data_IF_577828145783
#
_entry.id   IF_577828145783
#
_cell.length_a   1.000
_cell.length_b   1.000
_cell.length_c   1.000
_cell.angle_alpha   90.00
_cell.angle_beta   90.00
_cell.angle_gamma   90.00
#
_symmetry.space_group_name_H-M   'P 1'
#
loop_
_entity.id
_entity.type
_entity.pdbx_description
1 polymer ?
#
# COMPACT_ATOMS: atom_id res chain seq x y z
N UNK A 1 -8.43 4.58 -28.05
CA UNK A 1 -9.13 5.94 -27.18
C UNK A 1 -8.50 6.01 -26.27
N UNK A 2 -8.12 5.22 -25.33
CA UNK A 2 -7.49 5.44 -24.04
C UNK A 2 -6.11 5.90 -23.96
N UNK A 3 -5.65 5.16 -24.52
CA UNK A 3 -4.23 5.53 -25.01
C UNK A 3 -4.07 7.50 -25.69
N UNK A 4 -4.88 7.62 -26.34
CA UNK A 4 -5.15 8.79 -27.32
C UNK A 4 -5.38 9.83 -25.85
N UNK A 5 -6.15 9.43 -25.23
CA UNK A 5 -6.78 10.43 -23.54
C UNK A 5 -4.89 10.81 -22.51
N UNK A 6 -4.57 9.25 -22.48
CA UNK A 6 -3.29 9.20 -21.77
C UNK A 6 -2.53 10.21 -22.50
N UNK A 7 -2.18 10.32 -23.88
CA UNK A 7 -0.73 10.90 -25.24
C UNK A 7 -1.95 12.49 -24.33
N UNK A 8 -2.95 13.00 -24.02
CA UNK A 8 -3.28 14.07 -24.11
C UNK A 8 -2.87 14.95 -22.66
N UNK A 9 -3.22 13.81 -21.85
CA UNK A 9 -3.19 14.40 -20.00
C UNK A 9 -1.33 14.38 -19.63
N UNK A 10 -0.68 13.11 -20.11
CA UNK A 10 0.40 13.03 -19.52
C UNK A 10 1.41 14.16 -20.23
N UNK A 11 1.89 15.36 -19.13
CA UNK A 11 3.16 16.16 -18.95
C UNK A 11 2.08 17.57 -19.08
N UNK A 12 1.16 17.45 -19.07
CA UNK A 12 -0.07 18.39 -19.60
C UNK A 12 -1.06 19.06 -18.87
N UNK A 13 -0.31 20.06 -18.22
CA UNK A 13 -1.52 20.17 -17.07
C UNK A 13 -2.52 20.97 -17.31
N UNK A 14 -2.50 22.41 -18.50
CA UNK A 14 -3.64 22.70 -19.28
C UNK A 14 -4.63 21.53 -19.43
N UNK A 15 -4.61 20.65 -20.32
CA UNK A 15 -5.39 19.39 -20.28
C UNK A 15 -5.54 18.87 -19.32
N UNK A 16 -4.88 18.63 -18.22
CA UNK A 16 -5.58 18.46 -16.73
C UNK A 16 -6.77 19.71 -15.92
N UNK A 17 -6.15 20.07 -16.09
CA UNK A 17 -7.31 21.82 -15.47
C UNK A 17 -8.62 21.53 -16.23
N UNK A 18 -8.54 21.61 -17.70
CA UNK A 18 -9.96 21.26 -18.86
C UNK A 18 -10.49 20.08 -18.19
N UNK A 19 -9.54 19.23 -17.75
CA UNK A 19 -10.60 17.86 -18.38
C UNK A 19 -11.22 18.08 -16.46
N UNK A 20 -10.88 18.33 -15.59
CA UNK A 20 -11.88 18.96 -14.60
C UNK A 20 -12.80 19.82 -13.97
N UNK A 21 -12.64 20.64 -15.51
CA UNK A 21 -13.73 21.70 -15.52
C UNK A 21 -15.04 20.96 -15.77
N UNK A 22 -15.40 19.57 -16.02
CA UNK A 22 -16.29 18.43 -16.43
C UNK A 22 -16.16 17.73 -14.68
N UNK A 23 -17.59 17.40 -13.63
CA UNK A 23 -17.95 16.86 -12.74
C UNK A 23 -16.52 15.31 -13.04
N UNK A 24 -15.79 15.14 -12.16
CA UNK A 24 -14.67 13.81 -12.46
C UNK A 24 -15.44 12.97 -12.08
N UNK A 25 -16.60 12.74 -11.18
CA UNK A 25 -17.79 11.90 -10.59
C UNK A 25 -18.63 11.42 -12.22
N UNK A 26 -18.42 12.31 -12.98
CA UNK A 26 -19.47 12.53 -14.72
C UNK A 26 -18.64 11.79 -15.65
N UNK A 27 -17.30 11.76 -15.45
CA UNK A 27 -16.29 11.32 -16.10
C UNK A 27 -17.12 9.79 -17.05
N UNK A 28 -17.53 9.64 -18.34
CA UNK A 28 -17.84 8.64 -18.60
C UNK A 28 -17.31 7.27 -18.15
N UNK A 29 -15.31 7.17 -18.17
CA UNK A 29 -15.28 6.08 -18.03
C UNK A 29 -14.66 5.89 -16.43
N UNK A 30 -14.81 6.95 -15.27
CA UNK A 30 -14.99 6.54 -14.03
C UNK A 30 -16.61 5.79 -13.55
N UNK A 31 -17.51 6.49 -14.36
CA UNK A 31 -18.50 5.83 -14.15
C UNK A 31 -18.74 4.47 -14.89
N UNK A 32 -17.70 4.44 -15.80
CA UNK A 32 -17.68 2.62 -16.45
C UNK A 32 -16.90 2.01 -15.77
N UNK A 33 -15.72 2.78 -14.97
CA UNK A 33 -15.04 1.85 -13.61
C UNK A 33 -15.49 1.41 -12.94
N UNK A 34 -16.91 2.21 -11.95
CA UNK A 34 -17.76 1.41 -11.46
C UNK A 34 -18.91 0.28 -12.16
N UNK A 35 -18.84 0.35 -13.32
CA UNK A 35 -19.08 -1.21 -13.98
C UNK A 35 -18.65 -1.63 -14.38
N UNK A 36 -17.16 -1.84 -14.32
CA UNK A 36 -16.20 -2.67 -14.24
C UNK A 36 -15.77 -3.49 -13.63
N UNK A 37 -15.66 -2.65 -12.15
CA UNK A 37 -15.47 -2.97 -11.04
C UNK A 37 -16.84 -3.45 -9.84
N UNK A 38 -18.39 -3.48 -10.71
CA UNK A 38 -19.42 -4.33 -10.28
C UNK A 38 -19.25 -5.75 -11.13
N UNK A 39 -18.58 -5.51 -11.93
CA UNK A 39 -18.75 -7.49 -12.58
C UNK A 39 -18.18 -8.31 -11.61
N UNK A 40 -18.94 -9.26 -11.08
CA UNK A 40 -18.77 -10.74 -10.40
C UNK A 40 -17.56 -10.91 -10.21
N UNK A 41 -16.24 -10.20 -9.88
CA UNK A 41 -15.03 -11.18 -9.96
C UNK A 41 -14.95 -12.54 -9.24
N UNK A 42 -15.93 -13.08 -9.04
CA UNK A 42 -16.55 -14.46 -8.82
C UNK A 42 -16.19 -15.58 -9.39
N UNK A 43 -16.39 -15.09 -10.95
CA UNK A 43 -16.71 -16.15 -11.86
C UNK A 43 -15.72 -16.15 -13.45
N UNK A 44 -14.79 -15.30 -13.50
CA UNK A 44 -14.08 -14.94 -14.70
C UNK A 44 -12.50 -14.72 -14.27
N UNK A 45 -12.16 -16.12 -14.55
CA UNK A 45 -11.04 -16.29 -14.11
C UNK A 45 -9.57 -16.03 -15.72
N UNK A 46 -10.63 -15.48 -16.48
CA UNK A 46 -10.13 -15.61 -17.77
C UNK A 46 -10.17 -14.06 -18.63
N UNK A 47 -9.88 -12.97 -18.04
CA UNK A 47 -10.07 -11.77 -18.85
C UNK A 47 -9.20 -11.72 -20.30
N UNK A 48 -9.61 -11.48 -20.98
CA UNK A 48 -9.30 -11.03 -22.65
C UNK A 48 -8.10 -9.78 -22.39
N UNK A 49 -6.89 -10.43 -23.58
CA UNK A 49 -5.75 -9.28 -23.02
C UNK A 49 -6.15 -8.00 -23.54
N UNK A 50 -7.36 -7.86 -24.48
CA UNK A 50 -7.80 -6.42 -24.09
C UNK A 50 -8.43 -5.83 -23.49
N UNK A 51 -8.85 -6.45 -22.08
CA UNK A 51 -9.75 -6.07 -21.05
C UNK A 51 -8.82 -5.42 -20.42
N UNK A 52 -7.73 -6.57 -20.38
CA UNK A 52 -6.62 -6.35 -19.23
C UNK A 52 -6.09 -5.17 -19.83
N UNK A 53 -5.54 -4.67 -21.00
CA UNK A 53 -4.96 -3.79 -21.47
C UNK A 53 -5.92 -2.33 -21.15
N UNK A 54 -6.91 -2.41 -21.59
CA UNK A 54 -7.47 -1.32 -21.21
C UNK A 54 -7.56 -0.62 -19.93
N UNK A 55 -7.75 -1.88 -18.71
CA UNK A 55 -7.60 -1.52 -17.28
C UNK A 55 -6.50 -0.66 -16.81
N UNK A 56 -5.17 -1.36 -17.66
CA UNK A 56 -3.84 -1.20 -17.35
C UNK A 56 -3.87 0.46 -17.48
N UNK A 57 -4.44 0.68 -18.88
CA UNK A 57 -4.00 2.22 -19.29
C UNK A 57 -5.28 3.27 -18.51
N UNK A 58 -5.98 2.65 -18.21
CA UNK A 58 -6.88 3.43 -17.49
C UNK A 58 -6.36 3.48 -15.61
N UNK A 59 -5.65 2.78 -15.42
CA UNK A 59 -4.62 2.83 -14.33
C UNK A 59 -3.71 3.83 -14.61
N UNK A 60 -3.28 3.77 -15.67
CA UNK A 60 -1.78 5.27 -15.93
C UNK A 60 -2.48 6.44 -16.06
N UNK A 61 -4.05 6.34 -16.59
CA UNK A 61 -4.49 7.76 -16.51
C UNK A 61 -4.69 7.89 -14.95
N UNK A 62 -5.04 7.63 -14.25
CA UNK A 62 -5.56 7.86 -12.64
C UNK A 62 -3.91 8.43 -12.16
N UNK A 63 -2.65 7.38 -12.37
CA UNK A 63 -1.65 7.87 -11.66
C UNK A 63 -1.15 9.23 -12.54
N UNK A 64 -1.31 9.42 -13.66
CA UNK A 64 -1.23 10.29 -14.55
C UNK A 64 -1.46 11.72 -13.70
N UNK A 65 -2.83 11.64 -13.71
CA UNK A 65 -4.00 12.41 -12.60
C UNK A 65 -3.34 12.97 -11.32
N UNK A 66 -3.01 12.27 -10.51
CA UNK A 66 -2.51 12.06 -8.67
C UNK A 66 -0.67 12.44 -8.90
N UNK A 67 -0.23 12.55 -10.11
CA UNK A 67 1.16 12.39 -10.37
C UNK A 67 1.45 13.77 -9.01
N UNK A 68 2.87 13.50 -8.52
CA UNK A 68 3.50 14.53 -8.25
C UNK A 68 3.41 15.68 -8.53
N UNK A 69 3.97 15.55 -10.19
CA UNK A 69 4.50 17.04 -10.93
C UNK A 69 3.29 17.94 -11.21
N UNK A 70 1.83 17.41 -10.69
CA UNK A 70 0.48 18.30 -11.11
C UNK A 70 0.65 19.58 -9.77
N UNK A 71 -0.07 20.71 -10.00
CA UNK A 71 -0.48 21.13 -9.23
C UNK A 71 -1.20 20.53 -7.52
N UNK A 72 -0.73 21.31 -6.30
CA UNK A 72 -1.21 20.23 -5.24
C UNK A 72 -2.80 20.40 -5.33
N UNK A 73 -2.92 21.34 -5.66
CA UNK A 73 -4.86 21.49 -5.83
C UNK A 73 -5.79 20.96 -6.60
N UNK A 74 -5.03 20.79 -7.43
CA UNK A 74 -5.25 19.29 -8.74
C UNK A 74 -5.46 17.87 -8.01
N UNK A 75 -4.39 18.09 -8.12
CA UNK A 75 -4.15 16.28 -6.66
C UNK A 75 -5.10 16.08 -5.87
N UNK A 76 -5.59 17.07 -4.87
CA UNK A 76 -6.29 16.94 -4.33
C UNK A 76 -7.79 16.72 -5.00
N UNK A 77 -8.06 17.21 -5.38
CA UNK A 77 -9.89 17.00 -6.36
C UNK A 77 -9.58 15.73 -6.91
N UNK A 78 -8.32 15.04 -7.63
CA UNK A 78 -8.50 14.16 -8.49
C UNK A 78 -8.64 12.65 -7.14
N UNK A 79 -7.74 12.96 -5.97
CA UNK A 79 -7.72 12.13 -5.09
C UNK A 79 -9.34 12.13 -4.65
N UNK A 80 -9.91 13.12 -4.39
CA UNK A 80 -11.20 12.68 -3.45
C UNK A 80 -12.43 12.41 -4.61
N UNK A 81 -12.25 12.47 -5.80
CA UNK A 81 -12.83 12.01 -6.79
C UNK A 81 -13.10 10.62 -6.77
N UNK A 82 -11.71 10.18 -6.86
CA UNK A 82 -11.55 8.39 -7.15
C UNK A 82 -11.70 7.87 -5.94
N UNK A 83 -11.40 8.79 -4.71
CA UNK A 83 -11.70 8.04 -3.18
C UNK A 83 -12.63 6.80 -3.03
N UNK A 84 -13.80 7.09 -3.96
CA UNK A 84 -14.75 5.65 -3.87
C UNK A 84 -14.75 4.46 -4.41
N UNK A 85 -13.78 4.30 -5.49
CA UNK A 85 -13.28 3.23 -5.97
C UNK A 85 -12.39 2.58 -5.15
N UNK A 86 -11.64 3.35 -4.22
CA UNK A 86 -10.79 2.54 -3.43
C UNK A 86 -10.89 1.22 -2.90
N UNK A 87 -11.73 1.19 -2.28
CA UNK A 87 -12.68 0.17 -1.56
C UNK A 87 -12.53 -1.11 -2.73
N UNK A 88 -13.15 -0.78 -4.18
CA UNK A 88 -13.35 -1.66 -5.03
C UNK A 88 -11.95 -2.21 -5.54
N UNK A 89 -11.15 -1.16 -5.66
CA UNK A 89 -9.31 -1.99 -6.02
C UNK A 89 -9.16 -2.37 -5.04
N UNK A 90 -9.39 -1.79 -3.99
CA UNK A 90 -8.27 -3.05 -3.02
C UNK A 90 -8.37 -4.27 -2.74
N UNK A 91 -9.97 -4.63 -3.00
CA UNK A 91 -10.18 -6.04 -3.11
C UNK A 91 -10.61 -6.62 -3.96
N UNK A 92 -10.04 -6.00 -5.23
CA UNK A 92 -10.21 -6.24 -6.69
C UNK A 92 -8.56 -7.48 -6.94
N UNK A 93 -8.84 -9.10 -6.57
CA UNK A 93 -8.33 -9.81 -7.28
C UNK A 93 -8.77 -10.05 -8.40
N UNK A 94 -8.18 -8.94 -9.55
CA UNK A 94 -8.07 -9.04 -10.89
C UNK A 94 -6.70 -9.01 -11.17
N UNK A 95 -6.53 -10.43 -12.31
CA UNK A 95 -5.33 -10.84 -12.87
C UNK A 95 -4.17 -10.22 -11.85
N UNK A 96 -3.22 -11.49 -11.76
CA UNK A 96 -2.10 -11.20 -11.13
C UNK A 96 -0.96 -10.27 -11.92
N UNK A 97 -1.45 -10.09 -13.07
CA UNK A 97 -0.64 -9.18 -14.00
C UNK A 97 -0.85 -8.03 -13.53
N UNK A 98 -2.07 -7.37 -13.20
CA UNK A 98 -2.52 -6.04 -13.21
C UNK A 98 -2.59 -5.45 -11.57
N UNK A 99 -1.93 -6.82 -10.55
CA UNK A 99 -2.38 -6.02 -8.91
C UNK A 99 -1.48 -4.93 -8.72
N UNK A 100 0.30 -5.32 -9.47
CA UNK A 100 1.03 -4.22 -8.87
C UNK A 100 1.00 -2.77 -9.55
N UNK A 101 -0.01 -2.91 -10.81
CA UNK A 101 -0.33 -1.55 -11.06
C UNK A 101 -1.61 -1.10 -9.94
N UNK A 102 -2.75 -1.64 -9.93
CA UNK A 102 -3.59 -1.26 -9.01
C UNK A 102 -2.91 -0.61 -7.68
N UNK A 103 -2.09 -1.72 -6.84
CA UNK A 103 -1.13 -1.02 -5.38
C UNK A 103 -0.96 0.56 -5.58
N UNK A 104 0.16 0.38 -7.11
CA UNK A 104 0.64 2.04 -6.84
C UNK A 104 -0.61 2.81 -7.40
N UNK A 105 -1.76 2.34 -8.34
CA UNK A 105 -2.58 3.20 -8.34
C UNK A 105 -2.90 3.77 -7.20
N UNK A 106 -3.61 3.06 -6.08
CA UNK A 106 -4.48 3.34 -4.81
C UNK A 106 -3.23 4.18 -3.85
N UNK A 107 -1.70 3.56 -4.12
CA UNK A 107 -0.53 4.60 -3.41
C UNK A 107 -0.56 5.76 -3.93
N UNK A 108 -0.69 6.35 -4.93
CA UNK A 108 -0.89 7.60 -5.48
C UNK A 108 -1.96 8.54 -5.22
N UNK A 109 -3.48 7.83 -5.38
CA UNK A 109 -4.53 8.60 -4.68
C UNK A 109 -4.44 8.66 -3.34
N UNK A 110 -4.10 7.90 -2.54
CA UNK A 110 -3.72 7.95 -0.67
C UNK A 110 -2.90 9.34 -0.61
N UNK A 111 -1.54 9.11 -1.10
CA UNK A 111 -0.24 10.26 -1.29
C UNK A 111 -0.24 11.32 -0.99
N UNK A 112 -0.12 11.81 0.18
CA UNK A 112 -0.28 13.08 0.59
C UNK A 112 -1.85 13.62 1.70
N UNK A 113 -2.39 12.71 1.35
CA UNK A 113 -3.93 12.48 1.25
C UNK A 113 -4.34 12.00 2.94
N UNK A 114 -5.06 12.85 3.58
CA UNK A 114 -4.75 12.25 5.12
C UNK A 114 -6.76 11.74 5.33
N UNK A 115 -7.51 12.56 4.43
CA UNK A 115 -8.64 11.42 4.19
C UNK A 115 -9.28 10.69 3.57
N UNK A 116 -8.06 10.11 2.52
CA UNK A 116 -8.19 9.07 1.74
C UNK A 116 -7.76 8.11 2.48
N UNK A 117 -6.50 8.17 3.25
CA UNK A 117 -6.02 7.18 4.07
C UNK A 117 -6.69 7.03 5.81
N UNK A 118 -7.72 7.69 6.01
CA UNK A 118 -9.05 6.84 7.32
C UNK A 118 -10.18 6.53 6.55
N UNK A 119 -10.28 6.90 5.40
CA UNK A 119 -10.95 5.65 3.91
C UNK A 119 -10.91 4.20 3.84
N UNK A 120 -9.25 4.05 3.80
CA UNK A 120 -8.66 3.22 3.25
C UNK A 120 -8.91 2.24 4.69
N UNK A 121 -8.20 3.24 5.67
CA UNK A 121 -8.48 2.08 7.35
C UNK A 121 -10.13 2.14 7.73
N UNK A 122 -10.87 2.39 7.25
CA UNK A 122 -12.10 1.61 6.97
C UNK A 122 -12.54 0.80 6.37
N UNK A 123 -11.81 0.10 5.24
CA UNK A 123 -12.04 -0.73 3.93
C UNK A 123 -11.57 -1.49 4.52
N UNK A 124 -12.45 -2.95 5.28
CA UNK A 124 -12.10 -4.05 5.39
C UNK A 124 -12.53 -4.99 5.17
N UNK A 125 -12.06 -6.14 4.61
CA UNK A 125 -12.15 -7.91 4.53
C UNK A 125 -13.04 -8.38 4.98
N UNK A 126 -14.06 -8.60 4.50
CA UNK A 126 -15.18 -9.62 4.85
C UNK A 126 -14.67 -10.86 4.98
N UNK A 127 -13.91 -11.83 4.49
CA UNK A 127 -13.50 -13.09 3.82
C UNK A 127 -13.43 -14.09 5.36
N UNK A 128 -14.82 -14.77 5.72
CA UNK A 128 -14.72 -15.63 6.65
C UNK A 128 -14.81 -14.95 8.30
N UNK A 129 -14.41 -15.17 9.32
CA UNK A 129 -14.69 -14.84 10.92
C UNK A 129 -13.67 -13.91 11.22
N UNK A 130 -12.68 -13.27 10.48
CA UNK A 130 -11.73 -12.57 11.04
C UNK A 130 -11.79 -11.09 9.73
N UNK A 131 -12.19 -9.89 10.11
CA UNK A 131 -12.21 -8.97 9.52
C UNK A 131 -10.90 -8.23 9.31
N UNK A 132 -9.91 -8.06 7.93
CA UNK A 132 -8.32 -8.13 8.32
C UNK A 132 -8.81 -6.53 7.35
N UNK A 133 -7.82 -5.71 7.48
CA UNK A 133 -7.20 -4.91 7.18
C UNK A 133 -6.64 -4.51 5.21
N UNK A 134 -6.91 -3.74 4.70
CA UNK A 134 -5.71 -3.70 2.94
C UNK A 134 -4.53 -3.94 3.62
N UNK A 135 -4.08 -3.09 4.16
CA UNK A 135 -2.61 -3.07 4.59
C UNK A 135 -2.24 -4.43 5.28
N UNK A 136 -3.12 -5.54 6.20
CA UNK A 136 -2.60 -6.37 6.81
C UNK A 136 -2.47 -7.49 5.70
N UNK A 137 -3.39 -7.44 4.87
CA UNK A 137 -3.45 -8.15 3.72
C UNK A 137 -1.90 -7.99 2.70
N UNK A 138 -1.70 -6.87 2.92
CA UNK A 138 -0.32 -6.27 1.97
C UNK A 138 0.71 -6.49 2.35
N UNK A 139 0.77 -6.45 3.55
CA UNK A 139 2.22 -6.94 4.64
C UNK A 139 2.14 -8.28 4.55
N UNK A 140 1.52 -9.34 4.31
CA UNK A 140 1.30 -10.20 4.55
C UNK A 140 2.06 -10.99 2.83
N UNK A 141 1.61 -10.27 2.19
CA UNK A 141 2.23 -10.50 0.48
C UNK A 141 3.43 -10.22 0.19
N UNK A 142 3.86 -9.13 0.86
CA UNK A 142 5.12 -8.63 0.94
C UNK A 142 6.49 -9.52 1.57
N UNK A 143 5.75 -10.04 2.89
CA UNK A 143 6.69 -10.74 3.44
C UNK A 143 6.43 -12.46 2.99
N UNK A 144 5.55 -12.66 3.54
CA UNK A 144 5.63 -14.17 2.99
C UNK A 144 5.30 -14.27 1.63
N UNK A 145 5.23 -14.09 0.43
CA UNK A 145 5.04 -13.55 -1.05
C UNK A 145 6.53 -14.35 -1.67
N UNK A 146 6.87 -15.16 -0.85
CA UNK A 146 8.84 -15.93 -1.99
C UNK A 146 7.87 -15.65 -3.47
N UNK A 147 6.87 -16.35 -3.87
CA UNK A 147 6.36 -17.02 -4.83
C UNK A 147 5.93 -15.85 -5.70
N UNK A 148 5.50 -14.50 -5.59
CA UNK A 148 5.23 -13.82 -5.65
C UNK A 148 6.15 -12.63 -6.56
N UNK A 149 5.39 -12.04 -7.99
CA UNK A 149 6.54 -11.23 -8.77
C UNK A 149 6.55 -9.94 -7.78
N UNK A 150 8.34 -9.89 -8.25
CA UNK A 150 9.11 -8.86 -7.45
C UNK A 150 8.77 -7.70 -7.62
N UNK A 151 7.74 -7.53 -8.76
CA UNK A 151 7.22 -5.88 -9.01
C UNK A 151 6.03 -5.73 -7.73
N UNK A 152 5.17 -6.91 -7.33
CA UNK A 152 4.13 -6.94 -6.72
C UNK A 152 4.72 -6.27 -5.27
N UNK A 153 5.79 -7.25 -4.53
CA UNK A 153 6.66 -6.67 -3.36
C UNK A 153 6.59 -5.45 -3.63
N UNK A 154 7.20 -4.72 -4.66
CA UNK A 154 7.80 -3.11 -4.22
C UNK A 154 6.82 -1.93 -4.76
N UNK A 155 5.87 -2.78 -5.31
CA UNK A 155 4.45 -1.50 -5.62
C UNK A 155 4.01 -1.74 -3.89
N UNK A 156 4.09 -3.47 -3.36
CA UNK A 156 3.16 -2.83 -1.77
C UNK A 156 4.21 -1.93 -0.61
N UNK A 157 5.53 -2.03 -1.24
CA UNK A 157 6.71 -0.69 -0.54
C UNK A 157 6.05 0.13 -0.72
N UNK A 158 5.72 0.77 -2.07
CA UNK A 158 5.88 2.22 -2.54
C UNK A 158 4.09 2.49 -2.08
N UNK A 159 3.35 1.41 -1.59
CA UNK A 159 2.22 1.48 -0.80
C UNK A 159 2.26 1.97 0.39
N UNK A 160 2.87 1.20 1.18
CA UNK A 160 3.36 1.13 2.69
C UNK A 160 3.98 3.02 2.79
N UNK A 161 4.96 3.25 2.12
CA UNK A 161 5.65 4.59 1.82
C UNK A 161 4.38 5.55 1.98
N UNK A 162 3.52 6.05 0.43
CA UNK A 162 2.29 6.62 0.49
C UNK A 162 1.57 6.54 1.75
N UNK A 163 0.62 5.31 2.28
CA UNK A 163 0.61 5.20 3.34
C UNK A 163 1.04 5.88 4.90
N UNK A 164 1.78 5.95 4.94
CA UNK A 164 2.91 6.15 6.16
C UNK A 164 3.05 7.51 6.03
N UNK A 165 3.38 8.44 5.07
CA UNK A 165 3.56 9.59 4.59
C UNK A 165 2.87 10.87 5.08
N UNK A 166 3.40 11.54 5.90
CA UNK A 166 2.31 12.52 6.50
C UNK A 166 1.15 11.58 7.26
N UNK A 167 1.17 10.80 7.84
CA UNK A 167 0.03 9.72 8.45
C UNK A 167 0.64 9.37 10.13
N UNK A 168 0.68 10.30 11.17
CA UNK A 168 1.34 9.78 11.89
C UNK A 168 0.19 8.93 12.98
N UNK A 169 -1.17 8.73 12.58
CA UNK A 169 -2.40 7.54 12.86
C UNK A 169 -1.42 6.31 12.42
N UNK A 170 -1.26 5.96 11.64
CA UNK A 170 -0.68 5.15 10.68
C UNK A 170 0.39 4.34 11.66
N UNK A 171 1.45 5.40 11.55
CA UNK A 171 2.52 5.40 12.20
C UNK A 171 2.07 4.39 13.70
N UNK A 172 1.66 5.46 14.72
CA UNK A 172 1.23 5.19 15.58
C UNK A 172 0.49 3.79 15.73
N UNK A 173 -0.49 3.16 14.52
CA UNK A 173 -1.16 2.27 14.98
C UNK A 173 0.13 1.08 14.61
N UNK A 174 1.15 0.90 14.14
CA UNK A 174 2.12 0.04 13.42
C UNK A 174 3.05 -0.11 14.64
N UNK A 175 3.25 1.10 14.86
CA UNK A 175 4.19 1.08 16.15
C UNK A 175 3.43 0.58 17.58
N UNK A 176 2.28 1.01 18.03
CA UNK A 176 1.85 -0.15 19.04
C UNK A 176 1.62 -1.37 19.05
N UNK A 177 1.98 -1.82 17.63
CA UNK A 177 2.01 -3.45 17.58
C UNK A 177 3.02 -3.72 17.18
N UNK A 178 4.03 -3.35 17.39
CA UNK A 178 5.27 -3.94 17.45
C UNK A 178 5.84 -4.85 18.98
N UNK A 179 5.30 -6.31 18.67
CA UNK A 179 5.43 -7.24 19.69
C UNK A 179 6.12 -8.15 18.69
N UNK A 180 6.69 -8.85 18.72
CA UNK A 180 7.46 -10.27 18.33
C UNK A 180 7.09 -10.96 19.57
N UNK A 181 5.50 -11.75 19.86
CA UNK A 181 5.09 -12.59 20.10
C UNK A 181 4.95 -14.09 18.99
N UNK A 182 5.94 -14.36 19.69
CA UNK A 182 5.63 -16.27 18.65
C UNK A 182 3.99 -16.79 18.94
N UNK A 183 3.67 -16.85 17.97
CA UNK A 183 2.49 -17.53 17.49
C UNK A 183 1.07 -18.09 18.15
N UNK A 184 0.64 -17.32 19.50
CA UNK A 184 -0.10 -17.45 20.24
C UNK A 184 -1.31 -17.29 19.15
N UNK A 185 -1.95 -18.19 18.07
CA UNK A 185 -3.24 -18.52 17.71
C UNK A 185 -2.73 -17.87 15.93
N UNK A 186 -1.53 -17.84 14.90
CA UNK A 186 -1.56 -17.76 13.28
C UNK A 186 -2.29 -16.16 13.17
N UNK A 187 -1.94 -15.57 14.10
CA UNK A 187 -2.31 -13.45 13.67
C UNK A 187 -1.39 -12.77 14.16
N UNK A 188 -0.53 -12.65 12.88
CA UNK A 188 0.26 -11.32 13.00
C UNK A 188 -0.60 -9.82 13.29
N UNK A 189 0.42 -9.44 14.14
CA UNK A 189 -0.27 -7.71 14.15
C UNK A 189 0.58 -7.52 12.71
N UNK A 190 0.70 -5.73 12.20
CA UNK A 190 1.08 -5.11 11.32
C UNK A 190 2.62 -4.98 12.14
N UNK A 191 2.73 -4.67 13.27
CA UNK A 191 4.41 -4.66 13.68
C UNK A 191 5.11 -6.09 13.34
N UNK A 192 4.03 -6.82 14.00
CA UNK A 192 4.91 -7.92 14.06
C UNK A 192 5.16 -8.98 12.64
N UNK A 193 4.07 -8.49 11.22
CA UNK A 193 4.47 -8.36 10.22
C UNK A 193 6.06 -8.33 9.65
N UNK A 194 6.28 -7.11 9.92
CA UNK A 194 7.53 -5.78 9.73
C UNK A 194 8.72 -6.47 10.41
N UNK A 195 8.46 -6.95 11.92
CA UNK A 195 9.81 -7.32 12.47
C UNK A 195 9.91 -9.28 11.84
N UNK A 196 8.85 -10.07 11.58
CA UNK A 196 9.20 -11.25 10.82
C UNK A 196 9.97 -11.00 9.40
N UNK A 197 9.22 -9.94 8.97
CA UNK A 197 10.04 -9.94 7.02
C UNK A 197 11.32 -9.66 7.49
N UNK A 198 11.47 -8.38 8.69
CA UNK A 198 13.43 -8.35 8.99
C UNK A 198 13.81 -9.07 9.47
N UNK A 199 13.83 -10.01 9.88
CA UNK A 199 14.54 -11.38 10.25
C UNK A 199 14.20 -12.49 9.36
N UNK A 200 13.38 -13.09 8.54
CA UNK A 200 13.34 -13.48 8.06
C UNK A 200 14.71 -13.63 7.10
N UNK A 201 14.79 -15.20 6.05
CA UNK A 201 16.28 -15.42 5.49
C UNK A 201 15.16 -15.18 4.21
N UNK A 202 14.80 -13.93 3.92
CA UNK A 202 14.81 -13.72 2.31
C UNK A 202 15.11 -11.98 2.51
N UNK A 203 15.77 -11.74 1.85
CA UNK A 203 16.61 -10.35 1.29
C UNK A 203 15.60 -9.74 0.89
N UNK A 204 14.51 -9.85 -0.07
CA UNK A 204 13.90 -9.03 -0.56
C UNK A 204 13.35 -8.76 0.75
N UNK A 205 12.05 -9.69 1.71
CA UNK A 205 11.47 -9.00 2.80
C UNK A 205 11.58 -8.41 3.85
N UNK A 206 13.03 -9.00 3.99
CA UNK A 206 14.57 -7.48 5.37
C UNK A 206 14.61 -6.75 4.44
N UNK A 207 15.15 -6.15 3.52
CA UNK A 207 14.88 -4.90 2.93
C UNK A 207 13.98 -3.78 2.52
N UNK A 208 12.38 -4.46 2.28
CA UNK A 208 11.18 -4.13 2.46
C UNK A 208 10.68 -3.90 3.32
N UNK A 209 11.19 -4.49 4.63
CA UNK A 209 10.95 -4.43 6.18
C UNK A 209 11.43 -3.19 6.58
N UNK A 210 12.97 -3.46 6.26
CA UNK A 210 14.19 -1.99 6.35
C UNK A 210 13.46 -0.70 6.11
N UNK A 211 12.88 -0.74 5.38
CA UNK A 211 12.38 0.63 4.34
C UNK A 211 11.40 1.05 5.64
N UNK A 212 10.28 0.15 5.49
CA UNK A 212 9.00 -0.13 6.64
C UNK A 212 9.22 0.67 7.58
N UNK A 213 9.88 -0.18 8.25
CA UNK A 213 10.76 1.34 9.55
C UNK A 213 11.58 2.39 9.40
N UNK A 214 12.18 2.29 8.57
CA UNK A 214 12.75 3.75 8.29
C UNK A 214 11.64 4.99 7.73
N UNK A 215 10.26 4.19 7.01
CA UNK A 215 8.98 5.39 6.73
C UNK A 215 8.24 5.55 8.45
N UNK A 216 8.41 4.89 9.38
CA UNK A 216 7.80 4.89 10.79
C UNK A 216 8.59 5.96 11.50
N UNK A 217 9.57 6.10 11.56
CA UNK A 217 10.94 7.19 11.63
C UNK A 217 10.85 8.45 11.55
N UNK A 218 10.17 8.48 10.19
CA UNK A 218 11.41 9.48 9.32
C UNK A 218 9.54 10.62 8.84
N UNK A 219 9.81 11.75 9.51
CA UNK A 219 8.58 12.77 9.13
C UNK A 219 8.70 14.36 10.15
N UNK A 220 7.60 14.06 10.52
CA UNK A 220 7.60 15.64 11.91
C UNK A 220 7.89 15.11 13.32
N UNK A 221 7.18 14.27 13.15
CA UNK A 221 7.49 13.57 14.93
C UNK A 221 8.52 12.87 15.14
N UNK A 222 9.65 12.25 14.40
CA UNK A 222 11.04 11.67 14.59
C UNK A 222 11.14 10.89 16.01
N UNK A 223 10.86 12.26 17.22
CA UNK A 223 11.61 12.07 18.10
C UNK A 223 10.68 11.11 18.94
N UNK A 224 9.75 11.31 19.07
CA UNK A 224 8.50 10.56 19.89
C UNK A 224 8.48 8.89 19.37
N UNK A 225 8.50 8.96 17.88
CA UNK A 225 8.48 7.08 17.44
C UNK A 225 9.68 6.84 17.52
N UNK A 226 11.19 7.37 17.08
CA UNK A 226 12.47 6.98 17.76
C UNK A 226 12.43 6.46 19.27
N UNK A 227 11.87 7.52 20.03
CA UNK A 227 12.03 6.81 21.08
C UNK A 227 10.82 5.63 21.44
N UNK A 228 9.73 5.46 21.12
CA UNK A 228 8.85 4.11 21.24
C UNK A 228 9.76 3.32 20.41
N UNK A 229 10.52 3.49 19.40
CA UNK A 229 10.74 2.27 18.73
C UNK A 229 12.06 1.58 19.44
N UNK A 230 13.13 2.12 20.44
CA UNK A 230 14.11 2.37 20.96
C UNK A 230 13.55 1.38 22.40
N UNK A 231 12.26 1.23 23.25
CA UNK A 231 11.78 0.51 23.53
C UNK A 231 11.10 -0.80 23.28
N UNK A 232 11.18 -0.79 21.73
CA UNK A 232 10.50 -2.47 21.14
C UNK A 232 11.79 -3.19 21.60
N UNK A 233 11.40 -4.31 22.60
CA UNK A 233 12.03 -5.67 22.81
C UNK A 233 11.22 -7.05 22.20
N UNK A 234 12.40 -7.29 21.03
CA UNK A 234 11.50 -8.68 20.36
C UNK A 234 12.37 -10.05 20.82
N UNK A 235 12.24 -11.18 21.77
CA UNK A 235 12.01 -12.26 22.21
C UNK A 235 11.87 -12.79 21.22
N UNK A 236 13.30 -13.83 20.16
CA UNK A 236 13.46 -14.33 19.69
C UNK A 236 13.31 -15.95 19.76
N UNK A 237 13.28 -16.32 21.14
CA UNK A 237 12.67 -17.96 21.51
C UNK A 237 11.86 -16.86 22.39
N UNK A 238 10.60 -18.47 22.84
CA UNK A 238 9.62 -18.65 23.57
C UNK A 238 10.53 -18.24 25.00
N UNK A 239 11.39 -18.29 25.19
CA UNK A 239 11.98 -17.55 26.43
C UNK A 239 11.78 -15.99 26.54
N UNK A 240 11.13 -15.20 27.81
CA UNK A 240 11.43 -14.28 28.20
C UNK A 240 12.61 -13.59 28.90
N UNK A 241 13.60 -14.38 28.96
CA UNK A 241 14.77 -13.61 29.17
C UNK A 241 16.02 -13.18 28.67
N UNK A 242 15.66 -13.62 26.74
CA UNK A 242 16.76 -13.39 25.79
C UNK A 242 15.87 -12.43 24.91
N UNK A 243 15.24 -11.16 25.29
CA UNK A 243 14.60 -10.09 24.81
C UNK A 243 15.73 -9.61 23.97
N UNK A 244 15.76 -9.22 22.58
CA UNK A 244 17.06 -8.39 22.30
C UNK A 244 16.11 -6.84 21.56
N UNK A 245 16.20 -6.03 21.94
CA UNK A 245 15.95 -4.64 21.27
C UNK A 245 16.17 -4.66 20.23
N UNK A 246 15.07 -3.99 18.98
CA UNK A 246 15.04 -4.10 17.73
C UNK A 246 16.61 -3.23 16.92
N UNK A 247 17.26 -2.54 17.61
CA UNK A 247 18.69 -2.11 17.84
C UNK A 247 19.76 -3.10 17.63
N UNK A 248 19.67 -3.72 18.82
CA UNK A 248 20.89 -5.08 19.22
C UNK A 248 20.70 -6.05 17.92
N UNK A 249 19.15 -6.23 17.52
CA UNK A 249 18.88 -7.25 16.18
C UNK A 249 19.89 -6.79 15.07
N UNK A 250 19.34 -5.19 14.90
CA UNK A 250 20.23 -4.45 13.46
C UNK A 250 21.68 -4.65 13.71
N UNK A 251 21.85 -4.60 15.09
CA UNK A 251 23.80 -4.75 14.98
C UNK A 251 23.95 -5.94 14.43
N UNK A 252 23.09 -7.24 15.30
CA UNK A 252 23.81 -8.61 15.04
C UNK A 252 23.54 -9.25 14.05
N UNK A 253 22.28 -8.71 13.14
CA UNK A 253 22.37 -9.00 11.59
C UNK A 253 23.34 -8.19 10.81
N UNK A 254 23.99 -7.01 10.86
CA UNK A 254 24.93 -6.64 10.21
C UNK A 254 26.74 -7.54 10.58
N UNK A 255 26.50 -8.07 11.93
CA UNK A 255 27.79 -8.76 12.02
C UNK A 255 27.91 -10.23 11.42
N UNK A 256 26.41 -10.64 10.75
CA UNK A 256 26.68 -11.86 10.47
C UNK A 256 26.58 -11.95 8.63
N UNK A 257 26.86 -10.48 8.35
CA UNK A 257 26.89 -10.32 6.65
C UNK A 257 28.42 -10.79 6.24
N UNK A 258 29.31 -10.94 7.03
CA UNK A 258 30.56 -11.22 6.79
C UNK A 258 30.60 -12.50 6.52
#
# INVERSE_FOLDING_TARGET
CLSVLLNLLQDNTINQNYFKEHPIQELPYLKRLNKLFKIDFIHDEYWSPQKMENIHLLLQIIQTLTSPTNSKHNIIDYQRAIRQYVRELAFNKISKILTSSIEVTIADVIDGSAENKRFLDSVMNNYGIIQQSVLYNLLNVMINGRNKPFELRIAILYFLRCYLYQNEFGKNMIISTLSYQSEIANHYTLGSWLINGYVINDVVASWCSSIGFSCLIGGHFDKTHKEEMLKVVISIDQSPINGKTLMELSTDLLKNVN
#
